data_IF_375872091755
#
_entry.id   IF_375872091755
#
_cell.length_a   1.000
_cell.length_b   1.000
_cell.length_c   1.000
_cell.angle_alpha   90.00
_cell.angle_beta   90.00
_cell.angle_gamma   90.00
#
_symmetry.space_group_name_H-M   'P 1'
#
loop_
_entity.id
_entity.type
_entity.pdbx_description
1 polymer ?
#
# COMPACT_ATOMS: atom_id res chain seq x y z
N UNK A 1 6.16 -7.97 0.16
CA UNK A 1 5.65 -6.65 -0.28
C UNK A 1 6.52 -5.98 0.56
N UNK A 2 7.21 -5.06 0.01
CA UNK A 2 7.82 -3.90 0.98
C UNK A 2 8.18 -2.52 0.67
N UNK A 3 7.93 -1.56 1.35
CA UNK A 3 7.82 -0.18 1.39
C UNK A 3 8.89 0.78 0.94
N UNK A 4 8.95 1.49 -0.09
CA UNK A 4 10.29 2.18 -0.09
C UNK A 4 9.73 3.84 -0.17
N UNK A 5 10.28 4.34 1.21
CA UNK A 5 10.24 5.34 1.62
C UNK A 5 11.20 6.58 0.68
N UNK A 6 10.55 7.67 0.07
CA UNK A 6 11.58 8.68 -0.56
C UNK A 6 11.17 9.86 -0.83
N UNK A 7 12.34 10.67 -0.97
CA UNK A 7 11.80 11.80 -0.58
C UNK A 7 12.39 12.23 -2.26
N UNK A 8 11.94 13.55 -3.01
CA UNK A 8 12.24 14.32 -4.04
C UNK A 8 13.02 15.38 -3.57
N UNK A 9 14.60 15.29 -4.56
CA UNK A 9 14.87 16.81 -3.54
C UNK A 9 14.62 18.03 -4.74
N UNK A 10 14.99 19.03 -4.97
CA UNK A 10 14.65 19.94 -6.16
C UNK A 10 15.19 19.78 -7.21
N UNK A 11 15.67 18.95 -7.36
CA UNK A 11 16.43 18.64 -8.55
C UNK A 11 15.73 17.44 -9.41
N UNK A 12 14.80 16.89 -8.33
CA UNK A 12 14.08 15.35 -8.62
C UNK A 12 14.70 13.92 -8.29
N UNK A 13 16.38 14.34 -7.70
CA UNK A 13 17.11 13.51 -7.19
C UNK A 13 16.36 12.67 -6.07
N UNK A 14 15.82 11.35 -6.70
CA UNK A 14 15.33 10.72 -5.56
C UNK A 14 16.17 9.87 -4.36
N UNK A 15 16.22 9.98 -2.89
CA UNK A 15 16.93 9.83 -1.95
C UNK A 15 15.79 9.08 -0.63
N UNK A 16 16.61 7.83 -0.97
CA UNK A 16 15.90 6.53 -0.03
C UNK A 16 16.11 7.10 1.64
N UNK A 17 14.67 7.29 2.04
CA UNK A 17 14.85 7.08 3.24
C UNK A 17 15.08 6.04 4.25
N UNK A 18 13.71 4.75 3.98
CA UNK A 18 13.90 3.88 5.07
C UNK A 18 13.19 2.92 4.04
N UNK A 19 13.31 1.26 4.54
CA UNK A 19 12.88 0.60 3.48
C UNK A 19 12.02 -0.10 4.77
N UNK A 20 10.69 -0.34 5.03
CA UNK A 20 9.83 -0.80 5.48
C UNK A 20 9.56 -2.46 5.07
N UNK A 21 9.88 -3.53 5.87
CA UNK A 21 9.68 -4.65 5.53
C UNK A 21 7.97 -5.50 5.36
N UNK A 22 7.15 -4.48 6.12
CA UNK A 22 5.49 -4.72 6.56
C UNK A 22 5.10 -3.55 6.29
N UNK A 23 5.26 -2.67 5.21
CA UNK A 23 3.91 -1.30 5.05
C UNK A 23 3.02 -2.05 4.81
N UNK A 24 1.81 -0.76 5.38
CA UNK A 24 0.76 -0.68 6.21
C UNK A 24 -0.43 -1.14 4.64
N UNK A 25 -1.52 -1.95 4.56
CA UNK A 25 -2.49 -2.19 3.53
C UNK A 25 -3.68 -2.09 4.04
N UNK A 26 -4.09 -1.20 5.16
CA UNK A 26 -5.13 -0.04 5.15
C UNK A 26 -5.57 0.74 4.38
N UNK A 27 -7.04 0.62 3.78
CA UNK A 27 -7.67 0.91 3.10
C UNK A 27 -8.49 1.89 3.69
N UNK A 28 -8.65 2.58 4.26
CA UNK A 28 -8.95 3.37 5.55
C UNK A 28 -7.94 4.40 6.64
N UNK A 29 -8.54 5.51 6.93
CA UNK A 29 -7.76 6.35 7.67
C UNK A 29 -8.60 6.64 9.11
N UNK A 30 -7.70 7.27 10.17
CA UNK A 30 -8.24 7.89 10.90
C UNK A 30 -8.47 9.43 10.93
N UNK A 31 -9.54 9.82 11.45
CA UNK A 31 -10.59 11.41 11.03
C UNK A 31 -11.63 11.56 12.40
N UNK A 32 -11.26 13.04 12.64
CA UNK A 32 -12.17 13.54 13.75
C UNK A 32 -13.15 14.10 13.14
N UNK A 33 -14.36 13.20 13.10
CA UNK A 33 -16.11 14.20 13.13
C UNK A 33 -16.29 15.23 13.70
N UNK A 34 -17.12 15.76 13.98
CA UNK A 34 -17.23 17.65 14.15
C UNK A 34 -17.77 17.38 15.73
N UNK A 35 -17.93 16.22 16.32
CA UNK A 35 -17.83 16.30 18.01
C UNK A 35 -16.88 15.89 18.49
N UNK A 36 -15.44 15.60 17.51
CA UNK A 36 -13.73 15.41 18.00
C UNK A 36 -13.98 14.11 18.35
N UNK A 37 -14.76 13.34 17.85
CA UNK A 37 -15.04 11.27 17.61
C UNK A 37 -14.05 11.54 16.84
N UNK A 38 -12.69 10.13 17.22
CA UNK A 38 -12.26 9.50 16.47
C UNK A 38 -12.94 8.69 15.20
N UNK A 39 -13.10 8.62 14.20
CA UNK A 39 -13.67 8.02 13.44
C UNK A 39 -13.16 7.32 12.20
N UNK A 40 -12.97 6.11 11.62
CA UNK A 40 -12.56 5.07 10.33
C UNK A 40 -13.34 5.86 8.95
N UNK A 41 -12.70 6.04 7.95
CA UNK A 41 -12.83 7.04 6.84
C UNK A 41 -12.35 5.79 5.52
N UNK A 42 -13.10 5.46 5.18
CA UNK A 42 -12.47 4.37 3.80
C UNK A 42 -11.56 5.54 3.15
N UNK A 43 -10.50 4.82 2.08
CA UNK A 43 -10.14 6.32 1.54
C UNK A 43 -9.93 5.42 -0.19
N UNK A 44 -10.70 5.69 -0.99
CA UNK A 44 -10.58 4.93 -2.25
C UNK A 44 -9.40 5.49 -3.07
N UNK A 45 -8.52 6.36 -2.64
CA UNK A 45 -7.26 6.19 -3.34
C UNK A 45 -6.41 5.13 -3.01
N UNK A 46 -6.53 4.86 -1.62
CA UNK A 46 -5.75 3.69 -1.01
C UNK A 46 -6.15 2.62 -1.67
N UNK A 47 -7.76 2.05 -2.15
CA UNK A 47 -8.22 1.15 -2.84
C UNK A 47 -7.68 0.57 -3.98
N UNK A 48 -7.76 1.70 -4.72
CA UNK A 48 -7.37 1.82 -6.10
C UNK A 48 -6.43 1.17 -6.51
N UNK A 49 -4.95 1.75 -5.61
CA UNK A 49 -3.46 1.35 -5.21
C UNK A 49 -3.38 -0.10 -4.45
N UNK A 50 -3.68 -0.27 -3.40
CA UNK A 50 -3.30 -1.20 -2.64
C UNK A 50 -4.04 -2.70 -3.09
N UNK A 51 -5.38 -2.43 -3.95
CA UNK A 51 -5.76 -3.85 -3.74
C UNK A 51 -5.64 -4.66 -4.91
N UNK A 52 -5.03 -3.91 -5.49
CA UNK A 52 -4.06 -4.39 -7.18
C UNK A 52 -2.80 -4.81 -6.93
N UNK A 53 -2.25 -4.38 -6.02
CA UNK A 53 -0.94 -4.72 -5.15
C UNK A 53 -0.80 -6.05 -4.92
N UNK A 54 -1.76 -6.15 -4.09
CA UNK A 54 -1.79 -7.38 -3.09
C UNK A 54 -2.12 -8.36 -4.02
N UNK A 55 -3.34 -8.24 -4.67
CA UNK A 55 -3.76 -9.34 -5.86
C UNK A 55 -3.01 -9.54 -6.86
N UNK A 56 -2.30 -9.14 -7.80
CA UNK A 56 -1.26 -9.10 -8.16
C UNK A 56 0.25 -9.52 -7.88
N UNK A 57 0.44 -9.48 -6.53
CA UNK A 57 1.24 -10.13 -5.51
C UNK A 57 0.97 -11.54 -5.61
N UNK A 58 -0.24 -11.85 -4.70
CA UNK A 58 -0.74 -13.28 -5.20
C UNK A 58 -0.52 -14.03 -6.40
N UNK A 59 -0.96 -13.51 -7.18
CA UNK A 59 -0.71 -14.05 -8.75
C UNK A 59 0.76 -14.29 -9.10
N UNK A 60 1.90 -13.51 -9.05
CA UNK A 60 3.13 -13.64 -9.27
C UNK A 60 3.45 -14.73 -8.05
N UNK A 61 2.96 -14.92 -6.92
CA UNK A 61 3.70 -15.50 -5.67
C UNK A 61 3.01 -17.29 -5.79
N UNK A 62 2.23 -17.23 -5.78
CA UNK A 62 1.10 -18.70 -5.77
C UNK A 62 1.80 -19.37 -7.12
N UNK A 63 2.30 -20.62 -6.96
CA UNK A 63 2.64 -21.48 -7.63
C UNK A 63 2.05 -21.81 -8.57
N UNK A 64 1.81 -21.55 -9.87
CA UNK A 64 1.06 -21.90 -11.12
C UNK A 64 0.60 -23.52 -10.67
N UNK A 65 -0.08 -23.90 -10.72
CA UNK A 65 -0.69 -25.68 -10.63
C UNK A 65 -0.31 -25.87 -12.37
N UNK A 66 0.88 -26.74 -12.16
CA UNK A 66 1.11 -27.59 -13.35
C UNK A 66 -0.29 -27.98 -13.80
N UNK A 67 -1.15 -27.92 -14.32
CA UNK A 67 -2.35 -28.83 -15.05
C UNK A 67 -1.24 -30.08 -15.89
N UNK A 68 -1.44 -30.77 -15.39
CA UNK A 68 -1.12 -32.22 -15.73
C UNK A 68 -2.15 -32.81 -16.84
N UNK A 69 -1.92 -32.23 -18.10
CA UNK A 69 -2.43 -32.55 -19.40
C UNK A 69 -2.89 -34.00 -19.33
#
# INVERSE_FOLDING_TARGET
IVGFDIILTDHLKPILLEVNANPSLRIDFDTENESGKLIYQSSPIDEEIKKPLVLETLKLALPKKKLNT
#
